data_IF_104179044560
#
_entry.id   IF_104179044560
#
_cell.length_a   1.000
_cell.length_b   1.000
_cell.length_c   1.000
_cell.angle_alpha   90.00
_cell.angle_beta   90.00
_cell.angle_gamma   90.00
#
_symmetry.space_group_name_H-M   'P 1'
#
loop_
_entity.id
_entity.type
_entity.pdbx_description
1 polymer ?
#
# COMPACT_ATOMS: atom_id res chain seq x y z
N UNK A 1 -29.81 1.60 -28.69
CA UNK A 1 -28.21 1.63 -29.13
C UNK A 1 -27.36 2.69 -27.83
N UNK A 2 -27.68 3.60 -27.99
CA UNK A 2 -27.17 4.93 -27.26
C UNK A 2 -27.73 4.27 -25.55
N UNK A 3 -28.89 4.17 -25.32
CA UNK A 3 -29.26 3.71 -24.08
C UNK A 3 -28.71 2.28 -23.53
N UNK A 4 -28.40 1.37 -24.38
CA UNK A 4 -27.40 0.11 -23.71
C UNK A 4 -26.02 0.38 -23.92
N UNK A 5 -25.53 1.61 -24.31
CA UNK A 5 -23.79 2.22 -24.08
C UNK A 5 -23.91 2.34 -22.91
N UNK A 6 -25.11 3.47 -22.61
CA UNK A 6 -24.56 3.81 -20.88
C UNK A 6 -24.96 2.96 -19.85
N UNK A 7 -26.16 1.80 -20.35
CA UNK A 7 -26.17 0.61 -19.22
C UNK A 7 -24.97 -0.12 -19.35
N UNK A 8 -24.25 -0.53 -20.02
CA UNK A 8 -23.07 -1.22 -20.18
C UNK A 8 -22.31 -0.63 -19.08
N UNK A 9 -21.82 0.70 -19.72
CA UNK A 9 -20.85 1.27 -18.83
C UNK A 9 -21.19 1.89 -17.46
N UNK A 10 -22.68 1.99 -16.82
CA UNK A 10 -22.80 2.08 -15.67
C UNK A 10 -22.26 0.47 -15.06
N UNK A 11 -22.95 -0.74 -15.43
CA UNK A 11 -22.58 -1.78 -15.18
C UNK A 11 -21.06 -2.05 -15.46
N UNK A 12 -20.20 -1.77 -16.34
CA UNK A 12 -18.45 -1.75 -15.70
C UNK A 12 -18.16 -0.73 -14.78
N UNK A 13 -18.44 0.50 -14.40
CA UNK A 13 -18.04 1.51 -13.51
C UNK A 13 -18.72 0.67 -11.96
N UNK A 14 -20.16 -0.25 -12.24
CA UNK A 14 -19.91 -0.85 -11.13
C UNK A 14 -19.13 -1.76 -10.13
N UNK A 15 -18.37 -2.47 -11.17
CA UNK A 15 -17.26 -3.73 -10.81
C UNK A 15 -16.09 -2.85 -10.73
N UNK A 16 -16.16 -1.38 -10.94
CA UNK A 16 -14.72 -1.26 -10.75
C UNK A 16 -14.47 -0.01 -9.55
N UNK A 17 -15.47 -0.20 -8.84
CA UNK A 17 -15.69 -0.29 -6.73
C UNK A 17 -15.51 -1.00 -6.44
N UNK A 18 -14.82 -1.24 -5.48
CA UNK A 18 -14.58 -2.42 -4.50
C UNK A 18 -15.77 -2.30 -3.58
N UNK A 19 -16.15 -3.07 -3.11
CA UNK A 19 -17.17 -3.39 -1.58
C UNK A 19 -16.34 -2.56 -0.67
N UNK A 20 -16.98 -1.35 0.55
CA UNK A 20 -16.81 -0.64 1.13
C UNK A 20 -15.20 -1.25 2.14
N UNK A 21 -15.96 -2.48 2.35
CA UNK A 21 -14.57 -3.10 3.20
C UNK A 21 -13.60 -3.12 3.08
N UNK A 22 -13.19 -3.43 1.74
CA UNK A 22 -11.77 -3.76 0.82
C UNK A 22 -10.73 -2.27 1.27
N UNK A 23 -11.23 -1.56 0.81
CA UNK A 23 -10.35 -0.35 1.30
C UNK A 23 -10.09 -0.01 2.82
N UNK A 24 -10.49 -0.03 4.13
CA UNK A 24 -10.16 0.01 5.17
C UNK A 24 -9.48 -1.26 5.56
N UNK A 25 -9.40 -2.14 4.73
CA UNK A 25 -8.63 -3.75 5.16
C UNK A 25 -6.98 -3.62 4.46
N UNK A 26 -7.34 -3.11 3.39
CA UNK A 26 -5.86 -3.04 2.88
C UNK A 26 -5.52 -1.45 3.30
N UNK A 27 -6.16 -0.49 3.54
CA UNK A 27 -5.38 0.59 4.78
C UNK A 27 -5.19 -0.71 6.14
N UNK A 28 -5.77 -1.51 6.94
CA UNK A 28 -4.98 -2.02 8.10
C UNK A 28 -4.32 -2.83 7.54
N UNK A 29 -3.75 -3.58 6.70
CA UNK A 29 -2.94 -4.06 5.87
C UNK A 29 -1.78 -3.72 5.93
N UNK A 30 -1.60 -2.42 4.90
CA UNK A 30 -0.39 -1.68 4.66
C UNK A 30 0.13 -0.98 6.12
N UNK A 31 -0.97 -0.67 6.77
CA UNK A 31 -0.52 -0.17 8.09
C UNK A 31 0.18 -1.14 9.00
N UNK A 32 -0.50 -2.42 8.93
CA UNK A 32 0.35 -3.57 10.00
C UNK A 32 1.62 -4.02 9.70
N UNK A 33 1.89 -4.01 8.10
CA UNK A 33 2.95 -4.09 7.59
C UNK A 33 4.19 -3.15 7.35
N UNK A 34 4.01 -2.11 7.76
CA UNK A 34 5.08 -0.69 8.10
C UNK A 34 5.00 -0.94 9.51
N UNK A 35 3.69 -1.28 10.58
CA UNK A 35 4.48 -0.91 11.49
C UNK A 35 5.04 -1.96 12.10
N UNK A 36 4.74 -3.40 11.52
CA UNK A 36 5.89 -4.23 11.59
C UNK A 36 7.45 -4.50 11.27
N UNK A 37 7.27 -3.97 10.14
CA UNK A 37 8.45 -3.55 9.63
C UNK A 37 9.35 -2.50 10.51
N UNK A 38 8.78 -1.23 11.10
CA UNK A 38 9.34 -0.07 12.19
C UNK A 38 9.54 -1.20 13.46
N UNK A 39 8.41 -1.58 13.79
CA UNK A 39 9.15 -2.64 14.61
C UNK A 39 10.38 -3.86 15.06
N UNK A 40 10.55 -3.93 13.59
CA UNK A 40 11.49 -4.93 13.04
C UNK A 40 12.71 -4.20 13.29
N UNK A 41 12.96 -3.40 12.60
CA UNK A 41 14.03 -2.16 12.09
C UNK A 41 13.92 -1.83 13.42
N UNK A 42 13.36 -1.49 14.40
CA UNK A 42 13.76 -1.26 15.82
C UNK A 42 15.05 -1.99 16.68
N UNK A 43 14.54 -3.20 16.23
CA UNK A 43 15.44 -4.06 16.71
C UNK A 43 16.76 -4.30 16.65
N UNK A 44 17.00 -3.76 15.28
CA UNK A 44 18.15 -3.12 14.87
C UNK A 44 19.20 -2.53 15.63
N UNK A 45 20.38 -3.29 16.27
CA UNK A 45 21.37 -2.06 17.03
C UNK A 45 22.38 -2.17 15.58
N UNK A 46 22.19 -1.13 15.66
CA UNK A 46 22.87 -0.74 14.20
C UNK A 46 23.83 0.30 15.25
N UNK A 47 25.26 0.36 15.08
CA UNK A 47 26.27 0.85 15.20
C UNK A 47 27.45 1.44 14.72
N UNK A 48 27.28 2.76 14.41
CA UNK A 48 28.48 3.10 12.88
C UNK A 48 29.54 4.06 14.22
N UNK A 49 30.73 3.29 14.11
CA UNK A 49 32.20 3.41 14.24
C UNK A 49 33.18 3.80 12.98
N UNK A 50 33.98 4.83 14.03
CA UNK A 50 34.91 4.84 12.36
C UNK A 50 35.80 4.31 11.56
N UNK A 51 35.43 2.68 11.59
CA UNK A 51 35.37 1.72 11.28
C UNK A 51 34.51 0.92 9.82
N UNK A 52 33.16 1.83 10.46
CA UNK A 52 32.44 1.27 9.39
C UNK A 52 31.20 1.59 10.29
N UNK A 53 29.87 0.59 9.91
CA UNK A 53 28.55 0.39 10.09
C UNK A 53 28.79 -1.45 10.40
N UNK A 54 27.94 -1.87 11.88
CA UNK A 54 27.66 -2.93 12.25
C UNK A 54 26.49 -3.00 12.76
N UNK A 55 25.72 -3.95 12.00
CA UNK A 55 24.59 -4.32 12.41
C UNK A 55 24.62 -5.80 13.26
N UNK A 56 23.56 -5.34 14.53
CA UNK A 56 23.31 -7.00 15.39
C UNK A 56 21.88 -6.57 16.04
N UNK A 57 21.18 -8.01 15.47
CA UNK A 57 19.50 -8.27 16.17
C UNK A 57 19.78 -7.98 17.77
N UNK A 58 19.26 -7.04 18.26
CA UNK A 58 19.28 -6.38 19.83
C UNK A 58 18.32 -7.58 20.71
N UNK A 59 17.19 -8.12 19.75
CA UNK A 59 16.53 -9.25 20.44
C UNK A 59 16.49 -10.63 20.26
N UNK A 60 15.78 -11.43 20.79
CA UNK A 60 16.22 -12.70 20.54
C UNK A 60 15.28 -13.48 19.02
N UNK A 61 16.75 -14.10 18.54
CA UNK A 61 16.22 -14.64 16.90
C UNK A 61 14.88 -15.25 16.95
N UNK A 62 14.18 -15.48 18.09
CA UNK A 62 12.44 -16.10 18.08
C UNK A 62 11.62 -14.61 17.81
N UNK A 63 11.97 -13.52 18.25
CA UNK A 63 11.13 -12.73 17.89
C UNK A 63 11.29 -11.46 16.73
N UNK A 64 12.49 -12.20 16.62
CA UNK A 64 12.82 -11.20 14.87
C UNK A 64 12.12 -11.85 13.83
N UNK A 65 12.19 -13.47 14.21
CA UNK A 65 11.81 -14.54 13.16
C UNK A 65 10.24 -14.38 13.35
N UNK A 66 9.35 -14.37 14.30
CA UNK A 66 8.28 -13.83 14.36
C UNK A 66 7.24 -12.36 13.97
N UNK A 67 8.61 -11.67 14.00
CA UNK A 67 7.90 -10.31 13.16
C UNK A 67 7.90 -10.25 11.52
N UNK A 68 8.95 -11.36 11.46
CA UNK A 68 9.24 -11.27 9.78
C UNK A 68 8.43 -12.33 9.20
N UNK A 69 8.10 -13.08 9.76
CA UNK A 69 6.38 -14.59 9.71
C UNK A 69 5.54 -13.35 9.39
N UNK A 70 5.01 -12.68 10.27
CA UNK A 70 3.79 -12.05 10.21
C UNK A 70 3.75 -10.62 9.52
N UNK A 71 4.91 -10.38 8.88
CA UNK A 71 5.25 -8.79 7.96
C UNK A 71 4.59 -9.92 6.30
N UNK A 72 5.70 -11.10 6.53
CA UNK A 72 5.40 -11.79 5.07
C UNK A 72 3.64 -12.42 5.11
N UNK A 73 3.07 -12.80 5.90
CA UNK A 73 1.93 -13.56 6.09
C UNK A 73 0.68 -12.46 5.73
N UNK A 74 1.13 -11.33 6.37
CA UNK A 74 0.35 -9.49 5.74
C UNK A 74 0.34 -9.31 4.43
N UNK A 75 1.67 -9.23 3.88
CA UNK A 75 1.43 -9.18 2.70
C UNK A 75 1.24 -10.70 1.45
N UNK A 76 1.13 -11.81 1.82
CA UNK A 76 0.26 -12.64 1.46
C UNK A 76 -1.11 -12.74 1.25
N UNK A 77 -1.67 -12.09 2.75
CA UNK A 77 -2.80 -12.14 2.59
C UNK A 77 -3.43 -10.63 1.55
N UNK A 78 -2.59 -9.49 1.95
CA UNK A 78 -2.65 -8.70 0.76
C UNK A 78 -2.73 -8.67 -0.47
N UNK A 79 -1.75 -10.07 -0.80
CA UNK A 79 -1.45 -10.41 -2.24
C UNK A 79 -2.91 -10.72 -3.02
N UNK A 80 -3.29 -12.10 -2.05
CA UNK A 80 -4.73 -12.59 -2.21
C UNK A 80 -6.07 -11.81 -2.22
N UNK A 81 -5.85 -10.71 -1.50
CA UNK A 81 -7.12 -9.59 -1.29
C UNK A 81 -7.18 -8.53 -3.02
N UNK A 82 -5.59 -8.40 -3.47
CA UNK A 82 -5.55 -7.85 -4.74
C UNK A 82 -5.88 -8.55 -6.00
N UNK A 83 -5.63 -10.27 -5.38
CA UNK A 83 -5.81 -11.27 -6.56
C UNK A 83 -7.22 -10.93 -6.66
N UNK A 84 -7.93 -11.70 -5.65
CA UNK A 84 -9.61 -11.51 -5.54
C UNK A 84 -10.03 -10.14 -6.21
N UNK A 85 -9.43 -9.11 -5.90
CA UNK A 85 -9.84 -7.33 -6.48
C UNK A 85 -10.10 -7.95 -8.05
N UNK A 86 -8.75 -8.43 -8.47
CA UNK A 86 -8.69 -8.33 -9.34
C UNK A 86 -9.50 -9.32 -10.75
N UNK A 87 -10.09 -10.52 -9.90
CA UNK A 87 -11.14 -11.24 -10.50
C UNK A 87 -12.96 -10.46 -10.49
N UNK A 88 -12.58 -9.68 -9.44
CA UNK A 88 -13.97 -9.32 -9.11
C UNK A 88 -14.24 -7.92 -10.51
N UNK A 89 -13.18 -7.12 -11.01
CA UNK A 89 -13.15 -6.43 -12.09
C UNK A 89 -12.95 -7.27 -13.56
N UNK A 90 -12.66 -8.25 -13.52
CA UNK A 90 -12.74 -8.85 -14.51
C UNK A 90 -11.77 -8.72 -15.48
N UNK A 91 -11.57 -8.95 -16.74
CA UNK A 91 -10.46 -9.21 -17.73
C UNK A 91 -10.05 -7.73 -18.52
N UNK A 92 -11.38 -6.87 -18.90
CA UNK A 92 -11.27 -5.66 -19.33
C UNK A 92 -9.95 -4.61 -18.73
N UNK A 93 -9.52 -4.86 -17.45
CA UNK A 93 -8.79 -3.94 -16.87
C UNK A 93 -7.62 -4.73 -16.20
N UNK A 94 -6.24 -4.40 -16.50
CA UNK A 94 -4.91 -4.79 -16.09
C UNK A 94 -5.23 -4.39 -14.53
N UNK A 95 -4.59 -5.29 -13.73
CA UNK A 95 -3.72 -4.79 -12.32
C UNK A 95 -1.92 -4.63 -12.51
N UNK A 96 -1.75 -3.12 -11.43
CA UNK A 96 -0.60 -3.08 -11.31
C UNK A 96 -0.02 -2.64 -9.84
N UNK A 97 0.36 -3.32 -8.83
CA UNK A 97 0.98 -3.26 -7.67
C UNK A 97 -0.18 -3.14 -7.05
N UNK A 98 -1.69 -3.72 -6.96
CA UNK A 98 -2.79 -3.38 -6.80
C UNK A 98 -3.63 -2.64 -6.88
N UNK A 99 -3.55 -1.49 -7.60
CA UNK A 99 -4.06 -0.63 -8.68
C UNK A 99 -4.67 -0.95 -9.87
N UNK A 100 -5.65 -0.82 -9.93
CA UNK A 100 -6.24 -0.25 -11.85
C UNK A 100 -4.86 0.66 -12.78
N UNK A 101 -4.39 -0.10 -13.59
CA UNK A 101 -4.03 0.29 -14.76
C UNK A 101 -4.21 1.70 -14.99
N UNK A 102 -3.32 2.95 -15.07
CA UNK A 102 -3.02 4.25 -15.49
C UNK A 102 -3.76 3.70 -16.29
N UNK A 103 -4.77 4.96 -17.20
CA UNK A 103 -5.01 4.90 -18.83
C UNK A 103 -5.03 6.06 -18.58
N UNK A 104 -4.64 7.09 -18.01
CA UNK A 104 -4.42 9.05 -18.27
C UNK A 104 -3.37 9.15 -17.52
N UNK A 105 -3.01 10.72 -17.41
CA UNK A 105 -2.20 11.26 -17.32
C UNK A 105 -2.23 11.74 -15.93
N UNK A 106 -3.77 12.13 -15.40
CA UNK A 106 -4.21 12.02 -14.35
C UNK A 106 -3.65 10.95 -13.13
N UNK A 107 -4.08 9.65 -13.60
CA UNK A 107 -4.30 8.16 -12.80
C UNK A 107 -2.82 8.00 -12.90
N UNK A 108 -1.89 8.37 -14.19
CA UNK A 108 -0.27 8.42 -14.09
C UNK A 108 -0.04 9.29 -12.29
N UNK A 109 -0.16 10.07 -12.55
CA UNK A 109 -0.02 11.43 -11.57
C UNK A 109 0.26 10.94 -10.39
N UNK A 110 -1.37 10.10 -10.03
CA UNK A 110 -1.93 9.97 -8.89
C UNK A 110 -1.05 8.36 -8.32
N UNK A 111 -1.04 7.67 -9.29
CA UNK A 111 -0.02 6.17 -8.99
C UNK A 111 1.40 6.72 -8.92
N UNK A 112 2.24 7.56 -9.62
CA UNK A 112 3.42 7.99 -9.23
C UNK A 112 3.56 8.70 -7.86
N UNK A 113 2.57 9.47 -7.47
CA UNK A 113 2.68 10.24 -6.13
C UNK A 113 2.19 9.03 -5.14
N UNK A 114 1.33 7.98 -5.29
CA UNK A 114 1.60 7.29 -4.09
C UNK A 114 2.41 6.63 -3.88
N UNK A 115 3.66 5.91 -4.85
CA UNK A 115 4.65 5.31 -5.27
C UNK A 115 5.84 5.99 -4.10
N UNK A 116 5.89 7.31 -4.51
CA UNK A 116 6.83 8.74 -4.14
C UNK A 116 6.69 8.72 -2.58
N UNK A 117 5.37 8.77 -2.13
CA UNK A 117 5.09 8.82 -0.32
C UNK A 117 5.48 7.09 -0.15
N UNK A 118 5.33 5.99 -0.48
CA UNK A 118 5.46 4.61 0.05
C UNK A 118 7.38 4.69 0.01
N UNK A 119 7.69 5.50 -1.26
CA UNK A 119 9.40 5.28 -0.68
C UNK A 119 9.44 6.22 0.08
N UNK A 120 8.80 6.96 0.59
CA UNK A 120 9.29 8.30 1.89
C UNK A 120 9.01 7.50 2.61
N UNK A 121 8.04 6.74 3.14
CA UNK A 121 7.77 6.52 4.11
C UNK A 121 9.35 5.37 4.21
N UNK A 122 9.34 4.24 3.95
CA UNK A 122 9.86 3.12 3.94
C UNK A 122 11.63 3.87 3.64
N UNK A 123 11.86 4.81 3.00
CA UNK A 123 13.46 5.94 3.87
C UNK A 123 13.12 6.38 5.03
N UNK A 124 12.21 6.93 5.31
CA UNK A 124 12.13 7.82 6.53
C UNK A 124 12.30 7.04 8.00
N UNK A 125 11.53 5.64 7.97
CA UNK A 125 12.14 4.19 8.67
C UNK A 125 13.66 3.92 9.05
N UNK A 126 14.27 3.69 7.34
CA UNK A 126 15.78 3.69 7.16
C UNK A 126 16.01 4.69 7.62
N UNK A 127 15.82 6.13 7.85
CA UNK A 127 16.88 7.08 8.10
C UNK A 127 16.82 7.30 9.98
N UNK A 128 15.34 6.89 9.90
CA UNK A 128 14.79 6.80 11.45
C UNK A 128 15.96 5.64 12.58
N UNK A 129 15.77 4.91 11.75
CA UNK A 129 16.53 3.25 12.26
C UNK A 129 18.42 3.75 12.19
N UNK A 130 18.77 4.30 11.45
CA UNK A 130 20.00 4.79 11.04
C UNK A 130 20.59 6.31 11.81
N UNK A 131 19.78 6.91 12.15
CA UNK A 131 20.31 8.68 12.95
C UNK A 131 19.26 8.92 13.99
N UNK A 132 18.04 8.49 13.72
CA UNK A 132 16.76 9.27 14.80
C UNK A 132 16.52 8.60 15.71
N UNK A 133 16.96 7.54 16.37
CA UNK A 133 16.57 6.45 17.11
C UNK A 133 16.02 6.84 18.94
N UNK A 134 16.20 8.16 18.80
CA UNK A 134 15.91 8.97 20.01
C UNK A 134 14.09 9.33 19.73
N UNK A 135 13.29 9.20 18.62
CA UNK A 135 11.97 9.21 18.51
C UNK A 135 10.97 7.97 18.54
N UNK A 136 10.63 7.60 20.10
CA UNK A 136 10.06 5.81 19.59
C UNK A 136 8.79 5.99 18.88
N UNK A 137 8.19 6.83 18.58
CA UNK A 137 6.95 6.82 17.91
C UNK A 137 6.80 7.23 16.41
N UNK A 138 8.04 7.68 16.35
CA UNK A 138 8.36 7.71 14.51
C UNK A 138 7.60 6.44 13.54
N UNK A 139 7.50 5.34 13.52
CA UNK A 139 7.64 4.82 13.08
C UNK A 139 5.84 3.86 12.87
N UNK A 140 5.16 4.00 14.03
CA UNK A 140 4.16 4.25 14.27
C UNK A 140 3.29 5.19 13.62
N UNK A 141 3.55 6.26 13.72
CA UNK A 141 2.85 7.88 12.89
C UNK A 141 3.09 7.45 11.56
N UNK A 142 4.49 7.06 11.17
CA UNK A 142 4.75 6.89 9.38
C UNK A 142 3.47 5.90 8.91
N UNK A 143 3.72 4.55 10.00
CA UNK A 143 2.21 3.41 9.15
C UNK A 143 0.90 3.83 9.54
N UNK A 144 0.69 4.01 10.11
CA UNK A 144 -0.76 4.77 9.98
C UNK A 144 -0.82 5.87 9.23
N UNK A 145 -0.03 7.01 8.65
CA UNK A 145 -0.06 8.06 7.32
C UNK A 145 -0.04 6.62 6.20
N UNK A 146 0.71 5.82 6.33
CA UNK A 146 0.50 5.23 4.97
C UNK A 146 -0.48 4.65 4.74
N UNK A 147 -1.44 4.01 6.55
CA UNK A 147 -2.54 3.32 6.13
C UNK A 147 -3.41 4.11 5.95
N UNK A 148 -3.41 5.17 6.38
CA UNK A 148 -4.99 5.96 5.41
C UNK A 148 -4.49 6.80 4.57
N UNK A 149 -3.49 6.71 3.83
CA UNK A 149 -3.59 6.92 2.58
C UNK A 149 -3.75 5.71 1.39
N UNK A 150 -3.42 4.45 1.66
CA UNK A 150 -3.47 3.42 1.31
C UNK A 150 -5.44 3.13 0.79
N UNK A 151 -5.68 3.65 2.34
CA UNK A 151 -7.39 3.28 2.05
C UNK A 151 -7.88 4.54 1.33
N UNK A 152 -7.56 5.69 1.44
CA UNK A 152 -8.51 7.27 1.06
C UNK A 152 -8.29 7.37 -0.13
N UNK A 153 -6.36 7.18 -0.58
CA UNK A 153 -6.29 7.13 -1.98
C UNK A 153 -6.42 6.05 -2.65
N UNK A 154 -6.45 5.00 -2.27
CA UNK A 154 -7.39 3.83 -3.32
C UNK A 154 -8.67 4.24 -3.75
N UNK A 155 -9.35 4.29 -2.88
CA UNK A 155 -10.56 4.73 -2.90
C UNK A 155 -11.21 5.96 -3.35
N UNK A 156 -10.41 6.68 -3.75
CA UNK A 156 -10.37 8.05 -4.62
C UNK A 156 -9.74 7.91 -6.06
N UNK A 157 -8.61 6.98 -6.23
CA UNK A 157 -8.53 6.22 -7.69
C UNK A 157 -9.38 5.91 -8.14
N UNK A 158 -10.01 4.48 -7.34
CA UNK A 158 -11.08 3.72 -7.63
C UNK A 158 -12.58 5.21 -8.54
N UNK A 159 -12.65 5.73 -7.62
CA UNK A 159 -13.76 6.29 -7.76
C UNK A 159 -13.89 7.61 -9.19
N UNK A 160 -12.47 7.93 -9.52
CA UNK A 160 -12.22 8.83 -10.20
C UNK A 160 -12.43 7.86 -11.33
N UNK A 161 -11.51 6.83 -11.65
CA UNK A 161 -11.63 5.94 -12.93
C UNK A 161 -13.43 5.64 -13.11
N UNK A 162 -13.93 5.31 -12.45
CA UNK A 162 -15.50 4.97 -12.45
C UNK A 162 -15.85 5.78 -13.01
N UNK A 163 -15.75 7.39 -12.82
CA UNK A 163 -16.36 8.68 -13.55
C UNK A 163 -15.69 8.44 -14.70
N UNK A 164 -14.56 8.24 -15.18
CA UNK A 164 -14.38 7.86 -16.51
C UNK A 164 -14.69 7.07 -17.36
N UNK A 165 -15.32 5.99 -16.90
CA UNK A 165 -15.84 4.78 -17.48
C UNK A 165 -17.50 5.16 -17.85
N UNK A 166 -18.08 5.53 -16.53
CA UNK A 166 -19.76 6.52 -16.98
C UNK A 166 -19.48 7.07 -17.66
N UNK A 167 -18.43 8.09 -17.85
CA UNK A 167 -18.35 9.36 -19.24
C UNK A 167 -17.68 8.65 -20.66
N UNK A 168 -17.20 7.09 -21.16
CA UNK A 168 -16.88 7.01 -21.65
C UNK A 168 -15.63 7.89 -22.29
N UNK A 169 -14.70 7.75 -20.87
CA UNK A 169 -13.18 9.08 -21.51
C UNK A 169 -12.18 7.94 -20.65
N UNK A 170 -12.42 6.48 -21.02
CA UNK A 170 -12.02 5.52 -19.91
C UNK A 170 -10.64 4.02 -20.94
#
# INVERSE_FOLDING_TARGET
MLSQLDQDRSLTAARIMAPKWYYPLNGFLSASVMGLYGKWAAQMNIQSSGEGWSAGISTSIFEAFFDMFWILTLIYVGYLVNAWRKEQIGADYDMIWGFIKPRNAVMWFWWSAFMLVCGIAVASVVVWVLLLQGIPDLPYAIATVVGAIAWFGEHAYDRYFCKLVERGQA
#
